data_IF_261799194170
#
_entry.id   IF_261799194170
#
_cell.length_a   1.000
_cell.length_b   1.000
_cell.length_c   1.000
_cell.angle_alpha   90.00
_cell.angle_beta   90.00
_cell.angle_gamma   90.00
#
_symmetry.space_group_name_H-M   'P 1'
#
loop_
_entity.id
_entity.type
_entity.pdbx_description
1 polymer ?
#
# COMPACT_ATOMS: atom_id res chain seq x y z
N UNK A 1 14.12 14.63 21.96
CA UNK A 1 13.24 15.80 21.55
C UNK A 1 14.14 15.88 19.91
N UNK A 2 13.35 15.69 18.95
CA UNK A 2 14.02 16.27 17.94
C UNK A 2 12.48 16.03 16.85
N UNK A 3 12.25 16.99 16.77
CA UNK A 3 11.49 18.06 15.24
C UNK A 3 10.57 17.47 14.74
N UNK A 4 9.53 17.61 15.17
CA UNK A 4 8.07 17.33 14.04
C UNK A 4 8.73 18.59 12.94
N UNK A 5 8.62 17.90 11.35
CA UNK A 5 8.37 18.48 9.84
C UNK A 5 7.32 18.53 9.96
N UNK A 6 6.30 19.16 10.64
CA UNK A 6 5.09 19.62 10.17
C UNK A 6 5.16 20.01 8.59
N UNK A 7 4.82 19.27 7.30
CA UNK A 7 4.85 19.52 5.73
C UNK A 7 3.62 21.05 6.17
N UNK A 8 3.73 21.63 6.08
CA UNK A 8 2.70 22.66 5.39
C UNK A 8 2.88 22.83 4.09
N UNK A 9 1.94 22.25 2.71
CA UNK A 9 1.69 21.95 1.89
C UNK A 9 2.10 23.22 1.49
N UNK A 10 2.75 23.85 0.69
CA UNK A 10 2.58 25.22 -0.27
C UNK A 10 1.56 24.72 -1.26
N UNK A 11 0.42 25.66 -1.34
CA UNK A 11 -0.48 25.12 -2.61
C UNK A 11 -0.21 25.99 -4.09
N UNK A 12 1.29 26.55 -3.98
CA UNK A 12 1.47 27.55 -5.15
C UNK A 12 2.72 26.14 -5.83
N UNK A 13 3.45 25.21 -4.84
CA UNK A 13 4.12 24.62 -5.66
C UNK A 13 4.03 23.03 -6.13
N UNK A 14 2.54 22.60 -5.63
CA UNK A 14 2.42 21.00 -5.90
C UNK A 14 1.26 21.57 -6.96
N UNK A 15 1.46 21.66 -8.02
CA UNK A 15 0.45 21.76 -9.06
C UNK A 15 0.49 19.72 -9.23
N UNK A 16 -0.59 19.14 -8.06
CA UNK A 16 -0.43 17.72 -8.46
C UNK A 16 -1.94 17.50 -9.49
N UNK A 17 -1.00 17.22 -10.26
CA UNK A 17 -2.41 16.67 -11.68
C UNK A 17 -3.08 15.45 -11.25
N UNK A 18 -4.32 15.61 -11.34
CA UNK A 18 -4.88 14.36 -11.29
C UNK A 18 -4.16 12.93 -12.12
N UNK A 19 -3.81 11.79 -11.30
CA UNK A 19 -3.45 10.81 -11.99
C UNK A 19 -4.97 10.00 -12.64
N UNK A 20 -6.09 10.03 -12.50
CA UNK A 20 -7.47 9.55 -12.84
C UNK A 20 -7.22 9.92 -14.58
N UNK A 21 -7.99 8.87 -14.76
CA UNK A 21 -8.33 9.26 -16.20
C UNK A 21 -9.23 9.21 -16.32
N UNK A 22 -9.59 10.63 -16.86
CA UNK A 22 -10.91 11.36 -17.54
C UNK A 22 -12.13 10.75 -18.00
N UNK A 23 -13.19 10.36 -17.41
CA UNK A 23 -13.85 10.04 -17.89
C UNK A 23 -14.21 8.63 -17.71
N UNK A 24 -12.89 8.09 -17.26
CA UNK A 24 -13.08 6.58 -16.44
C UNK A 24 -14.16 6.33 -15.36
N UNK A 25 -15.00 5.46 -15.37
CA UNK A 25 -15.77 5.28 -13.87
C UNK A 25 -15.01 4.06 -13.08
N UNK A 26 -14.71 4.42 -12.06
CA UNK A 26 -13.89 3.75 -11.29
C UNK A 26 -14.23 3.12 -10.00
N UNK A 27 -15.98 2.68 -10.13
CA UNK A 27 -16.60 2.32 -9.60
C UNK A 27 -17.20 0.18 -10.76
N UNK A 28 -16.19 0.40 -11.85
CA UNK A 28 -16.48 -0.39 -12.37
C UNK A 28 -15.86 -1.86 -11.52
N UNK A 29 -15.60 -3.29 -11.98
CA UNK A 29 -14.91 -3.95 -11.86
C UNK A 29 -13.65 -3.90 -12.69
N UNK A 30 -13.16 -3.71 -12.21
CA UNK A 30 -11.37 -3.78 -12.59
C UNK A 30 -10.01 -4.35 -11.88
N UNK A 31 -9.18 -5.17 -12.63
CA UNK A 31 -8.15 -5.77 -11.90
C UNK A 31 -6.67 -4.53 -11.12
N UNK A 32 -6.15 -4.73 -10.49
CA UNK A 32 -5.37 -3.86 -10.07
C UNK A 32 -4.18 -4.46 -9.16
N UNK A 33 -3.02 -3.73 -9.53
CA UNK A 33 -1.98 -4.27 -9.34
C UNK A 33 -1.38 -3.38 -8.01
N UNK A 34 -1.31 -4.09 -6.93
CA UNK A 34 -0.60 -2.88 -5.80
C UNK A 34 0.69 -3.07 -5.09
N UNK A 35 1.27 -2.07 -4.94
CA UNK A 35 2.83 -2.03 -4.05
C UNK A 35 2.67 -1.16 -3.19
N UNK A 36 2.88 -1.63 -2.35
CA UNK A 36 3.16 -0.53 -0.90
C UNK A 36 4.36 -0.72 -0.32
N UNK A 37 4.86 0.65 -0.39
CA UNK A 37 6.45 0.66 0.22
C UNK A 37 6.09 1.63 1.56
N UNK A 38 7.01 0.94 2.42
CA UNK A 38 7.40 1.73 3.56
C UNK A 38 7.63 2.91 3.46
N UNK A 39 7.65 3.35 4.72
CA UNK A 39 8.63 4.71 4.21
C UNK A 39 10.12 4.92 4.79
N UNK A 40 10.62 5.24 3.96
CA UNK A 40 12.17 5.10 3.54
C UNK A 40 12.76 3.99 3.75
N UNK A 41 11.81 3.17 2.78
CA UNK A 41 11.67 1.54 2.06
C UNK A 41 12.49 0.81 3.19
N UNK A 42 12.29 1.25 4.73
CA UNK A 42 12.38 0.48 5.50
C UNK A 42 12.04 -1.35 5.02
N UNK A 43 12.79 -2.42 5.87
CA UNK A 43 12.25 -3.57 5.95
C UNK A 43 11.56 -3.85 7.02
N UNK A 44 10.35 -3.34 7.51
CA UNK A 44 9.71 -2.86 8.69
C UNK A 44 8.72 -4.11 8.86
N UNK A 45 8.29 -5.30 8.06
CA UNK A 45 7.62 -5.84 7.94
C UNK A 45 8.27 -7.70 8.05
N UNK A 46 9.65 -7.51 8.36
CA UNK A 46 10.54 -8.51 8.01
C UNK A 46 11.16 -8.47 6.49
N UNK A 47 12.09 -9.21 6.67
CA UNK A 47 13.27 -9.12 5.98
C UNK A 47 13.30 -9.70 4.41
N UNK A 48 14.19 -9.85 3.39
CA UNK A 48 13.79 -10.28 1.95
C UNK A 48 15.26 -11.28 2.13
N UNK A 49 15.03 -12.64 2.17
CA UNK A 49 16.15 -13.82 1.90
C UNK A 49 16.02 -14.48 0.99
N UNK A 50 17.04 -14.59 0.10
CA UNK A 50 17.19 -15.54 -1.13
C UNK A 50 15.52 -15.22 -1.94
N UNK A 51 14.79 -14.22 -2.26
CA UNK A 51 13.89 -13.59 -2.78
C UNK A 51 12.71 -14.11 -2.43
N UNK A 52 12.54 -14.49 -1.05
CA UNK A 52 11.26 -14.57 -0.37
C UNK A 52 11.35 -13.96 1.12
N UNK A 53 10.11 -13.35 1.27
CA UNK A 53 9.89 -12.60 2.31
C UNK A 53 9.81 -13.00 3.71
N UNK A 54 10.84 -13.00 4.74
CA UNK A 54 10.61 -13.64 5.83
C UNK A 54 9.88 -12.55 6.94
N UNK A 55 8.63 -13.08 7.28
CA UNK A 55 7.99 -12.47 7.78
C UNK A 55 8.01 -11.89 9.59
N UNK A 56 8.26 -10.52 9.65
CA UNK A 56 8.72 -10.33 11.61
C UNK A 56 6.92 -10.48 12.00
N UNK A 57 6.78 -9.98 13.42
CA UNK A 57 5.95 -10.01 13.92
C UNK A 57 4.70 -9.12 13.10
N UNK A 58 4.93 -7.71 13.35
CA UNK A 58 4.46 -6.87 12.50
C UNK A 58 3.82 -7.27 10.62
N UNK A 59 4.74 -7.91 9.98
CA UNK A 59 4.81 -8.57 8.45
C UNK A 59 3.51 -9.50 9.00
N UNK A 60 3.10 -10.14 9.70
CA UNK A 60 2.34 -11.36 10.04
C UNK A 60 0.83 -10.74 10.34
N UNK A 61 0.95 -9.62 11.23
CA UNK A 61 -0.27 -8.98 11.39
C UNK A 61 -0.91 -8.37 9.67
N UNK A 62 0.22 -7.98 9.07
CA UNK A 62 0.07 -7.11 7.87
C UNK A 62 -0.63 -8.26 6.98
N UNK A 63 0.00 -9.30 7.36
CA UNK A 63 -0.50 -10.62 5.97
C UNK A 63 -1.71 -10.88 6.32
N UNK A 64 -2.15 -11.17 7.79
CA UNK A 64 -3.33 -11.10 8.07
C UNK A 64 -4.62 -10.23 8.01
N UNK A 65 -4.26 -9.52 8.28
CA UNK A 65 -5.19 -8.20 7.68
C UNK A 65 -5.51 -8.22 6.50
N UNK A 66 -3.96 -8.60 5.51
CA UNK A 66 -4.58 -8.42 3.86
C UNK A 66 -5.69 -9.28 3.41
N UNK A 67 -5.15 -10.65 3.80
CA UNK A 67 -6.36 -11.96 4.10
C UNK A 67 -7.73 -11.45 3.91
N UNK A 68 -7.74 -10.95 5.47
CA UNK A 68 -9.13 -10.13 6.08
C UNK A 68 -9.81 -9.52 5.08
N UNK A 69 -8.80 -8.54 4.59
CA UNK A 69 -10.15 -7.99 3.32
C UNK A 69 -11.02 -8.34 2.60
N UNK A 70 -9.99 -9.67 2.08
CA UNK A 70 -11.27 -10.38 1.07
C UNK A 70 -12.57 -10.64 1.89
N UNK A 71 -12.46 -11.16 3.16
CA UNK A 71 -13.31 -11.58 4.23
C UNK A 71 -14.17 -10.70 4.00
N UNK A 72 -13.97 -9.21 5.03
CA UNK A 72 -15.11 -7.87 4.95
C UNK A 72 -15.38 -7.32 3.98
N UNK A 73 -14.86 -7.55 2.98
CA UNK A 73 -15.24 -6.35 2.06
C UNK A 73 -15.60 -7.74 0.61
N UNK A 74 -17.21 -7.68 0.10
CA UNK A 74 -17.23 -8.24 -0.95
C UNK A 74 -16.97 -8.24 -2.36
N UNK A 75 -17.17 -7.07 -2.73
CA UNK A 75 -16.18 -6.60 -3.78
C UNK A 75 -15.16 -6.50 -3.98
N UNK A 76 -14.32 -7.39 -2.93
CA UNK A 76 -12.63 -7.28 -2.97
C UNK A 76 -12.34 -9.08 -3.42
N UNK A 77 -11.86 -9.05 -4.72
CA UNK A 77 -10.96 -10.72 -4.62
C UNK A 77 -9.41 -10.72 -4.54
N UNK A 78 -8.82 -11.19 -3.60
CA UNK A 78 -7.36 -11.28 -3.67
C UNK A 78 -6.98 -12.04 -4.38
N UNK A 79 -5.78 -11.92 -5.65
CA UNK A 79 -5.34 -12.48 -6.44
C UNK A 79 -3.68 -13.31 -5.92
N UNK A 80 -2.58 -13.64 -6.24
CA UNK A 80 -1.48 -13.45 -5.80
C UNK A 80 -0.66 -12.60 -5.25
N UNK A 81 -0.08 -13.14 -4.43
CA UNK A 81 0.89 -11.74 -3.45
C UNK A 81 2.09 -12.47 -2.69
N UNK A 82 3.34 -12.29 -2.71
CA UNK A 82 4.42 -13.11 -2.64
C UNK A 82 4.68 -13.57 -1.51
N UNK A 83 5.08 -14.94 -1.16
CA UNK A 83 5.11 -15.51 -0.36
C UNK A 83 6.79 -15.77 -0.47
#
# INVERSE_FOLDING_TARGET
MARSRTICANPETHHRRSIRLRGYDYSQPGAYFLTICTQDRECLFGDIVEGEMRLNHAGKIVAEEWRRTAAIRKEIQLDQWGQ
#
